data_IF_317817153543
#
_entry.id   IF_317817153543
#
_cell.length_a   1.000
_cell.length_b   1.000
_cell.length_c   1.000
_cell.angle_alpha   90.00
_cell.angle_beta   90.00
_cell.angle_gamma   90.00
#
_symmetry.space_group_name_H-M   'P 1'
#
loop_
_entity.id
_entity.type
_entity.pdbx_description
1 polymer ?
#
# COMPACT_ATOMS: atom_id res chain seq x y z
N UNK A 1 13.52 -50.00 -7.26
CA UNK A 1 12.57 -48.71 -7.24
C UNK A 1 12.81 -48.06 -6.17
N UNK A 2 13.61 -47.07 -6.23
CA UNK A 2 13.53 -46.27 -4.88
C UNK A 2 12.61 -45.10 -4.79
N UNK A 3 12.24 -45.10 -4.10
CA UNK A 3 10.56 -44.58 -3.18
C UNK A 3 11.38 -42.80 -3.20
N UNK A 4 10.91 -42.00 -3.74
CA UNK A 4 10.98 -40.37 -3.69
C UNK A 4 10.70 -39.99 -2.33
N UNK A 5 11.97 -39.42 -1.70
CA UNK A 5 11.39 -38.53 -0.79
C UNK A 5 10.83 -37.49 -0.70
N UNK A 6 9.20 -37.48 -0.09
CA UNK A 6 8.40 -36.62 0.31
C UNK A 6 8.70 -35.51 1.33
N UNK A 7 8.52 -34.34 0.83
CA UNK A 7 8.64 -33.42 1.84
C UNK A 7 7.22 -32.08 2.07
N UNK A 8 6.88 -32.19 3.20
CA UNK A 8 6.02 -31.40 3.59
C UNK A 8 6.33 -30.49 4.11
N UNK A 9 6.18 -28.84 4.03
CA UNK A 9 6.38 -27.86 5.43
C UNK A 9 5.38 -26.75 5.29
N UNK A 10 5.04 -25.89 6.07
CA UNK A 10 4.21 -25.13 6.80
C UNK A 10 5.20 -23.71 6.88
N UNK A 11 4.76 -22.44 5.99
CA UNK A 11 5.07 -21.43 6.19
C UNK A 11 4.35 -20.55 6.87
N UNK A 12 5.12 -19.69 7.52
CA UNK A 12 3.51 -18.15 7.65
C UNK A 12 4.50 -16.95 8.31
N UNK A 13 3.85 -15.84 7.57
CA UNK A 13 4.46 -14.87 6.95
C UNK A 13 3.41 -13.58 8.24
N UNK A 14 3.55 -12.75 9.18
CA UNK A 14 2.46 -12.51 10.17
C UNK A 14 2.32 -10.83 9.20
N UNK A 15 1.36 -10.02 9.63
CA UNK A 15 1.84 -8.53 8.88
C UNK A 15 2.68 -7.91 8.90
N UNK A 16 3.17 -7.59 7.97
CA UNK A 16 4.28 -6.56 8.11
C UNK A 16 3.70 -4.54 7.56
N UNK A 17 3.90 -4.27 8.61
CA UNK A 17 4.08 -2.49 7.92
C UNK A 17 4.99 -2.58 6.95
N UNK A 18 4.60 -0.96 6.80
CA UNK A 18 5.45 -0.68 5.79
C UNK A 18 6.49 0.39 6.23
N UNK A 19 6.01 1.02 6.86
CA UNK A 19 7.03 1.90 8.33
C UNK A 19 7.80 2.72 7.47
N UNK A 20 7.31 4.02 6.51
CA UNK A 20 8.29 4.82 5.91
C UNK A 20 8.72 5.37 7.12
N UNK A 21 10.10 6.17 7.12
CA UNK A 21 10.60 6.88 7.69
C UNK A 21 10.13 8.36 8.17
N UNK A 22 9.27 8.99 7.21
CA UNK A 22 8.63 10.20 7.04
C UNK A 22 6.93 9.54 7.11
N UNK A 23 6.03 10.05 8.12
CA UNK A 23 4.73 9.69 7.85
C UNK A 23 4.31 10.63 7.05
N UNK A 24 3.10 10.14 6.53
CA UNK A 24 2.58 10.31 5.42
C UNK A 24 1.84 11.93 5.64
N UNK A 25 2.07 12.91 4.71
CA UNK A 25 2.10 14.46 5.06
C UNK A 25 1.54 14.81 3.48
N UNK A 26 0.99 15.94 3.09
CA UNK A 26 0.32 16.83 2.09
C UNK A 26 0.61 18.05 2.44
N UNK A 27 0.27 19.34 1.59
CA UNK A 27 0.12 20.74 1.86
C UNK A 27 -0.71 20.54 0.50
N UNK A 28 -2.34 21.74 0.68
CA UNK A 28 -3.41 21.84 -0.06
C UNK A 28 -3.55 23.03 -0.25
N UNK A 29 -3.82 23.65 -1.22
CA UNK A 29 -4.22 25.45 -1.00
C UNK A 29 -5.23 25.13 -2.00
N UNK A 30 -6.46 25.87 -1.67
CA UNK A 30 -7.89 26.23 -2.31
C UNK A 30 -7.98 28.07 -2.98
N UNK A 31 -7.57 28.42 -3.98
CA UNK A 31 -7.68 29.81 -4.44
C UNK A 31 -8.29 29.90 -5.71
N UNK A 32 -8.88 30.67 -5.64
CA UNK A 32 -10.02 31.13 -7.14
C UNK A 32 -10.19 29.89 -7.72
N UNK A 33 -11.18 28.86 -7.16
CA UNK A 33 -11.34 27.67 -7.63
C UNK A 33 -10.66 26.27 -7.95
N UNK A 34 -9.62 26.96 -7.97
CA UNK A 34 -8.15 26.05 -8.24
C UNK A 34 -7.55 25.36 -6.85
N UNK A 35 -7.81 24.31 -6.81
CA UNK A 35 -6.96 22.94 -5.77
C UNK A 35 -5.68 22.83 -6.16
N UNK A 36 -4.67 23.34 -5.15
CA UNK A 36 -2.85 22.55 -5.33
C UNK A 36 -2.59 21.71 -4.18
N UNK A 37 -2.33 20.58 -4.88
CA UNK A 37 -1.94 19.81 -3.68
C UNK A 37 -0.24 19.36 -4.09
N UNK A 38 0.52 19.48 -2.80
CA UNK A 38 1.25 19.07 -2.53
C UNK A 38 1.41 18.00 -2.11
N UNK A 39 2.01 16.14 -2.79
CA UNK A 39 1.77 15.20 -2.24
C UNK A 39 2.96 14.58 -2.49
N UNK A 40 3.72 13.34 -1.82
CA UNK A 40 4.13 12.40 -1.95
C UNK A 40 3.91 11.28 -2.29
N UNK A 41 2.69 11.02 -2.88
CA UNK A 41 2.29 10.13 -3.41
C UNK A 41 2.68 9.39 -4.91
N UNK A 42 2.41 8.23 -4.64
CA UNK A 42 3.56 7.80 -5.85
C UNK A 42 2.61 7.52 -6.75
N UNK A 43 1.05 7.65 -7.15
CA UNK A 43 0.10 8.39 -8.07
C UNK A 43 -0.41 9.31 -8.13
N UNK A 44 -0.08 10.77 -8.83
CA UNK A 44 -0.41 11.97 -8.12
C UNK A 44 -1.94 11.71 -8.99
N UNK A 45 -1.58 11.14 -10.21
CA UNK A 45 -2.99 11.46 -11.35
C UNK A 45 -3.86 10.21 -10.55
N UNK A 46 -3.74 9.33 -10.07
CA UNK A 46 -4.64 8.59 -9.14
C UNK A 46 -5.64 9.45 -8.15
N UNK A 47 -4.77 9.78 -7.48
CA UNK A 47 -4.98 10.78 -6.27
C UNK A 47 -5.98 11.63 -7.16
N UNK A 48 -5.20 12.68 -7.52
CA UNK A 48 -6.60 13.80 -8.56
C UNK A 48 -7.55 12.79 -8.66
N UNK A 49 -7.83 12.03 -9.67
CA UNK A 49 -8.99 11.72 -10.13
C UNK A 49 -9.59 11.35 -8.69
N UNK A 50 -9.54 10.61 -7.70
CA UNK A 50 -10.19 10.56 -6.61
C UNK A 50 -10.87 11.47 -5.55
N UNK A 51 -9.78 12.61 -5.94
CA UNK A 51 -9.89 14.03 -5.30
C UNK A 51 -10.99 14.63 -5.90
N UNK A 52 -10.85 14.79 -7.77
CA UNK A 52 -12.05 15.67 -8.19
C UNK A 52 -13.37 14.72 -8.15
N UNK A 53 -13.73 13.07 -7.45
CA UNK A 53 -14.70 12.65 -7.82
C UNK A 53 -15.23 12.97 -6.09
N UNK A 54 -14.26 13.08 -5.32
CA UNK A 54 -14.68 13.27 -3.83
C UNK A 54 -14.82 14.42 -3.32
N UNK A 55 -14.75 15.47 -4.25
CA UNK A 55 -14.65 17.26 -3.94
C UNK A 55 -15.70 17.59 -4.35
N UNK A 56 -16.56 16.60 -5.84
CA UNK A 56 -16.70 17.10 -6.51
C UNK A 56 -16.33 18.94 -7.41
N UNK A 57 -15.22 18.61 -7.50
CA UNK A 57 -14.90 19.56 -8.54
C UNK A 57 -14.09 19.13 -9.63
N UNK A 58 -14.09 19.85 -10.75
CA UNK A 58 -13.54 19.42 -12.04
C UNK A 58 -11.77 19.10 -11.87
N UNK A 59 -11.50 17.89 -12.52
CA UNK A 59 -10.15 17.52 -12.77
C UNK A 59 -8.76 18.40 -12.79
N UNK A 60 -9.86 19.09 -14.26
CA UNK A 60 -8.79 20.57 -14.69
C UNK A 60 -8.54 21.70 -13.80
N UNK A 61 -9.06 21.46 -12.65
CA UNK A 61 -9.24 22.48 -11.63
C UNK A 61 -8.04 21.98 -10.24
N UNK A 62 -7.98 20.68 -10.47
CA UNK A 62 -7.19 20.37 -9.04
C UNK A 62 -5.45 19.84 -10.02
N UNK A 63 -4.31 20.65 -9.16
CA UNK A 63 -3.31 20.28 -9.53
C UNK A 63 -2.48 19.32 -8.71
N UNK A 64 -1.91 18.09 -8.81
CA UNK A 64 -1.33 17.49 -7.42
C UNK A 64 -0.31 17.27 -8.03
N UNK A 65 0.94 18.32 -7.45
CA UNK A 65 2.67 18.50 -7.51
C UNK A 65 3.32 17.09 -6.29
N UNK A 66 3.90 16.49 -7.16
CA UNK A 66 4.63 15.35 -6.39
C UNK A 66 5.71 16.07 -5.75
N UNK A 67 6.18 15.57 -4.52
CA UNK A 67 7.08 15.71 -3.83
C UNK A 67 7.92 14.89 -2.59
N UNK A 68 9.21 14.56 -3.16
CA UNK A 68 10.28 13.29 -2.09
C UNK A 68 9.37 13.08 -0.78
N UNK A 69 9.61 12.26 -0.55
CA UNK A 69 9.35 11.90 1.00
C UNK A 69 10.73 10.45 1.34
N UNK A 70 10.51 10.63 2.91
CA UNK A 70 11.23 9.66 3.52
C UNK A 70 10.98 8.41 3.28
N UNK A 71 10.53 8.28 2.36
CA UNK A 71 10.77 6.39 2.39
C UNK A 71 9.07 6.45 1.57
N UNK A 72 8.96 5.17 0.47
CA UNK A 72 7.55 4.37 0.17
C UNK A 72 8.33 3.74 -0.24
N UNK A 73 7.86 2.38 0.61
CA UNK A 73 7.89 0.98 0.54
C UNK A 73 7.02 0.05 -0.45
N UNK A 74 5.81 0.47 -0.33
CA UNK A 74 4.95 0.38 -1.75
C UNK A 74 3.92 1.43 -1.80
N UNK A 75 3.03 1.56 -0.83
CA UNK A 75 1.91 2.72 -0.85
C UNK A 75 2.50 3.71 0.68
N UNK A 76 2.06 4.60 0.95
CA UNK A 76 1.85 5.22 2.35
C UNK A 76 0.77 6.25 2.24
N UNK A 77 -0.16 6.20 3.53
CA UNK A 77 -1.17 6.67 3.87
C UNK A 77 -1.66 7.58 1.98
N UNK A 78 -2.75 7.26 1.45
CA UNK A 78 -2.99 7.92 0.25
C UNK A 78 -3.84 8.84 0.77
N UNK A 79 -4.33 8.98 1.96
CA UNK A 79 -5.15 9.70 2.55
C UNK A 79 -4.80 11.17 3.01
N UNK A 80 -3.45 11.50 3.28
CA UNK A 80 -3.40 12.49 3.73
C UNK A 80 -3.18 13.93 2.83
N UNK A 81 -3.27 13.44 1.21
CA UNK A 81 -3.34 14.25 0.22
C UNK A 81 -5.18 14.26 0.19
N UNK A 82 -6.05 13.79 0.26
CA UNK A 82 -7.45 13.64 0.16
C UNK A 82 -8.03 14.84 1.63
N UNK A 83 -7.24 14.29 2.60
CA UNK A 83 -7.61 14.93 4.02
C UNK A 83 -7.01 16.98 3.82
N UNK A 84 -5.89 16.92 3.42
CA UNK A 84 -5.73 18.44 3.18
C UNK A 84 -6.24 18.80 2.00
N UNK A 85 -6.59 18.54 1.04
CA UNK A 85 -7.65 18.85 0.24
C UNK A 85 -9.33 19.20 0.33
N UNK A 86 -9.78 18.63 1.26
CA UNK A 86 -10.96 18.68 1.97
C UNK A 86 -10.99 19.82 3.00
N UNK A 87 -9.75 20.19 4.21
CA UNK A 87 -9.41 21.19 4.71
C UNK A 87 -9.35 22.49 3.91
N UNK A 88 -8.50 22.50 2.83
CA UNK A 88 -8.00 23.43 2.30
C UNK A 88 -9.77 23.84 1.34
N UNK A 89 -10.53 23.07 0.70
CA UNK A 89 -11.55 23.61 0.46
C UNK A 89 -12.36 24.31 1.11
N UNK A 90 -12.51 23.71 2.85
CA UNK A 90 -13.12 24.28 3.79
C UNK A 90 -12.64 25.81 4.18
N UNK A 91 -11.67 25.74 4.06
CA UNK A 91 -10.72 26.82 4.45
C UNK A 91 -10.17 27.77 2.99
N UNK A 92 -10.64 28.49 2.46
CA UNK A 92 -10.01 28.87 0.96
C UNK A 92 -9.11 30.00 1.54
N UNK A 93 -8.12 30.36 0.42
CA UNK A 93 -6.99 31.31 0.78
C UNK A 93 -6.19 30.90 1.69
N UNK A 94 -6.04 29.72 2.32
CA UNK A 94 -4.96 29.04 3.44
C UNK A 94 -4.55 27.81 3.15
N UNK A 95 -3.54 28.22 3.29
CA UNK A 95 -1.85 26.70 2.61
C UNK A 95 -2.95 26.08 4.16
N UNK A 96 -3.14 24.63 3.79
CA UNK A 96 -2.91 23.76 4.68
C UNK A 96 -1.96 22.86 4.93
N UNK A 97 -1.52 22.37 5.86
CA UNK A 97 -0.72 21.31 5.95
C UNK A 97 -1.23 20.57 6.69
N UNK A 98 -1.34 19.24 6.73
CA UNK A 98 -1.57 18.13 6.83
C UNK A 98 -0.57 17.09 7.24
N UNK A 99 0.12 16.44 8.16
CA UNK A 99 0.50 15.38 8.74
C UNK A 99 -0.40 14.41 9.35
N UNK A 100 -0.16 13.04 8.96
CA UNK A 100 -0.34 12.16 10.21
C UNK A 100 0.43 11.72 11.01
N UNK A 101 0.04 11.81 12.38
CA UNK A 101 0.85 10.68 13.73
C UNK A 101 1.38 9.68 13.29
N UNK A 102 2.53 9.48 13.67
CA UNK A 102 3.12 8.16 13.61
C UNK A 102 2.86 6.92 13.91
N UNK A 103 1.74 6.95 15.20
CA UNK A 103 0.71 6.08 15.81
C UNK A 103 -0.74 5.84 14.93
N UNK A 104 -1.10 6.83 14.32
CA UNK A 104 -2.31 6.94 13.05
C UNK A 104 -1.70 6.11 11.77
N UNK A 105 -0.31 6.38 11.03
CA UNK A 105 0.02 5.90 10.09
C UNK A 105 0.06 4.38 10.87
N UNK A 106 0.79 3.84 11.68
CA UNK A 106 0.79 2.46 12.10
C UNK A 106 -0.51 1.90 11.99
N UNK A 107 -1.48 2.49 12.28
CA UNK A 107 -2.83 1.47 12.32
C UNK A 107 -3.08 1.87 10.99
N UNK A 108 -3.04 2.65 10.26
CA UNK A 108 -4.46 2.78 8.66
C UNK A 108 -3.43 2.78 7.55
N UNK A 109 -2.15 2.70 7.34
CA UNK A 109 -1.28 2.53 6.47
C UNK A 109 -1.72 1.30 5.89
N UNK A 110 -1.61 0.72 4.64
CA UNK A 110 -0.70 -0.91 3.88
C UNK A 110 -0.51 -1.96 4.92
N UNK A 111 -0.93 -3.09 4.77
CA UNK A 111 -0.23 -3.78 5.69
C UNK A 111 0.12 -4.88 4.64
N UNK A 112 1.47 -5.41 4.40
CA UNK A 112 1.43 -6.50 4.06
C UNK A 112 0.76 -7.81 4.21
N UNK A 113 0.05 -8.49 3.83
CA UNK A 113 -1.19 -9.55 4.55
C UNK A 113 -0.42 -10.63 5.47
N UNK A 114 -0.98 -10.88 6.97
CA UNK A 114 -0.56 -11.98 7.06
C UNK A 114 -0.71 -13.69 5.35
N UNK A 115 -0.10 -14.33 6.07
CA UNK A 115 0.07 -15.67 5.06
C UNK A 115 0.37 -16.88 5.25
N UNK A 116 0.00 -18.03 5.03
CA UNK A 116 -0.04 -19.44 5.60
C UNK A 116 0.40 -19.85 3.86
N UNK A 117 1.27 -20.63 3.88
CA UNK A 117 1.72 -21.55 2.72
C UNK A 117 2.04 -22.84 3.32
N UNK A 118 1.47 -23.81 2.35
CA UNK A 118 1.55 -25.04 2.35
C UNK A 118 2.25 -25.57 1.29
N UNK A 119 3.42 -26.11 1.21
CA UNK A 119 4.55 -26.75 0.22
C UNK A 119 4.48 -28.33 0.52
N UNK A 120 4.28 -29.14 -0.47
CA UNK A 120 4.40 -29.95 -0.96
C UNK A 120 5.32 -30.32 -2.00
N UNK A 121 6.19 -30.84 -1.53
CA UNK A 121 7.60 -31.39 -3.12
C UNK A 121 7.96 -32.76 -2.59
N UNK A 122 7.79 -33.72 -4.12
CA UNK A 122 8.00 -35.04 -3.97
C UNK A 122 9.69 -35.29 -5.00
N UNK A 123 10.35 -35.74 -4.49
CA UNK A 123 11.28 -35.29 -5.06
C UNK A 123 11.49 -36.72 -6.11
N UNK A 124 11.61 -36.88 -7.26
CA UNK A 124 11.93 -38.60 -8.25
C UNK A 124 13.34 -38.48 -8.11
N UNK A 125 13.88 -39.65 -7.25
CA UNK A 125 15.19 -39.49 -7.88
C UNK A 125 15.83 -40.35 -8.95
N UNK A 126 15.37 -39.54 -10.18
CA UNK A 126 15.83 -40.05 -11.47
C UNK A 126 17.02 -38.64 -11.73
N UNK A 127 17.85 -39.15 -11.52
CA UNK A 127 19.25 -37.96 -12.21
C UNK A 127 18.96 -38.40 -13.61
N UNK A 128 18.15 -37.47 -14.13
CA UNK A 128 17.56 -37.00 -15.66
C UNK A 128 19.00 -35.93 -15.20
N UNK A 129 19.80 -35.81 -16.78
CA UNK A 129 20.86 -34.43 -16.94
C UNK A 129 20.16 -33.12 -16.56
N UNK A 130 18.67 -33.24 -16.96
CA UNK A 130 18.02 -32.26 -17.52
C UNK A 130 16.84 -32.32 -16.23
N UNK A 131 17.10 -31.32 -15.32
CA UNK A 131 16.12 -32.04 -13.88
C UNK A 131 15.21 -30.93 -13.99
N UNK A 132 13.97 -31.94 -13.33
CA UNK A 132 12.68 -31.00 -13.03
C UNK A 132 12.26 -31.82 -12.05
N UNK A 133 11.63 -31.27 -10.74
CA UNK A 133 10.68 -32.31 -10.06
C UNK A 133 9.78 -31.40 -9.93
N UNK A 134 8.54 -32.31 -9.54
CA UNK A 134 7.02 -31.92 -9.45
C UNK A 134 7.16 -31.31 -7.86
N UNK A 135 7.04 -29.98 -8.08
CA UNK A 135 6.99 -29.18 -6.37
C UNK A 135 5.63 -28.36 -7.01
N UNK A 136 4.74 -28.80 -5.87
CA UNK A 136 3.41 -27.96 -5.58
C UNK A 136 3.55 -26.81 -4.58
N UNK A 137 3.12 -25.60 -4.77
CA UNK A 137 3.18 -24.84 -3.66
C UNK A 137 1.77 -24.30 -3.50
N UNK A 138 1.09 -23.90 -2.59
CA UNK A 138 -0.53 -23.96 -2.35
C UNK A 138 -0.53 -22.82 -1.58
N UNK A 139 -0.78 -21.65 -1.86
CA UNK A 139 -1.27 -20.62 -0.74
C UNK A 139 -2.82 -20.96 -0.42
N UNK A 140 -3.03 -21.58 0.46
CA UNK A 140 -3.83 -21.82 1.63
C UNK A 140 -4.65 -20.89 1.83
N UNK A 141 -4.10 -19.46 2.47
CA UNK A 141 -4.72 -18.51 2.90
C UNK A 141 -3.93 -17.36 2.93
N UNK A 142 -4.36 -16.40 2.80
CA UNK A 142 -4.04 -14.86 2.61
C UNK A 142 -5.43 -13.88 3.26
N UNK A 143 -4.90 -13.07 4.00
CA UNK A 143 -5.83 -12.04 4.88
C UNK A 143 -5.97 -10.98 3.78
N UNK A 144 -6.90 -10.66 3.35
CA UNK A 144 -7.48 -9.87 1.96
C UNK A 144 -7.61 -8.38 2.52
N UNK A 145 -7.80 -8.40 4.01
CA UNK A 145 -7.91 -6.40 4.65
C UNK A 145 -6.72 -5.85 4.29
N UNK A 146 -7.13 -4.89 3.09
CA UNK A 146 -5.87 -4.00 3.16
C UNK A 146 -5.66 -2.53 3.94
N UNK A 147 -6.07 -2.31 5.31
CA UNK A 147 -6.43 -1.09 5.74
C UNK A 147 -7.13 -1.44 6.92
N UNK A 148 -6.31 -0.94 7.98
CA UNK A 148 -6.17 -1.48 9.71
C UNK A 148 -6.01 -2.56 10.21
N UNK A 149 -5.54 -2.33 11.43
CA UNK A 149 -5.08 -3.74 12.27
C UNK A 149 -6.15 -4.75 12.33
N UNK A 150 -5.87 -5.76 12.10
CA UNK A 150 -7.05 -7.15 12.50
C UNK A 150 -7.40 -6.81 13.93
N UNK A 151 -8.62 -6.98 14.03
CA UNK A 151 -9.19 -6.99 15.34
C UNK A 151 -8.55 -8.34 16.02
N UNK A 152 -7.85 -9.08 16.68
CA UNK A 152 -8.26 -10.45 17.21
C UNK A 152 -9.12 -10.63 18.27
#
# INVERSE_FOLDING_TARGET
MTEGNRCTATYFKPYHLLGSIGPSAAIAEFIDSCLTIYSHSQGPHVIRAAIAHALAISPDQITVIHKENAGCYEHNGADAAMGAALLACHYPGYPIFLQWHRDNEHLWEPFSPATLIELDHASRTVLSTHGMLPSTARLTWADHFPWGKPQI
#
